data_IF_198863115798
#
_entry.id   IF_198863115798
#
_cell.length_a   1.000
_cell.length_b   1.000
_cell.length_c   1.000
_cell.angle_alpha   90.00
_cell.angle_beta   90.00
_cell.angle_gamma   90.00
#
_symmetry.space_group_name_H-M   'P 1'
#
loop_
_entity.id
_entity.type
_entity.pdbx_description
1 polymer ?
#
# COMPACT_ATOMS: atom_id res chain seq x y z
N UNK A 1 -24.97 -5.11 -4.68
CA UNK A 1 -24.78 -3.92 -3.61
C UNK A 1 -23.33 -2.90 -3.67
N UNK A 2 -21.98 -3.62 -3.71
CA UNK A 2 -20.78 -2.86 -4.00
C UNK A 2 -20.60 -2.65 -5.56
N UNK A 3 -21.34 -3.22 -6.42
CA UNK A 3 -20.92 -3.03 -8.15
C UNK A 3 -21.60 -1.64 -8.06
N UNK A 4 -22.92 -1.92 -7.74
CA UNK A 4 -23.64 -0.44 -7.83
C UNK A 4 -23.26 0.83 -7.16
N UNK A 5 -22.73 0.87 -5.57
CA UNK A 5 -22.09 1.81 -5.56
C UNK A 5 -21.00 2.13 -6.34
N UNK A 6 -20.07 1.66 -6.38
CA UNK A 6 -19.06 1.74 -7.21
C UNK A 6 -19.53 2.26 -8.64
N UNK A 7 -20.53 1.96 -9.29
CA UNK A 7 -20.68 2.95 -10.82
C UNK A 7 -21.62 4.27 -10.30
N UNK A 8 -22.45 3.97 -8.98
CA UNK A 8 -23.00 5.68 -8.62
C UNK A 8 -21.49 6.63 -8.04
N UNK A 9 -20.33 6.28 -7.67
CA UNK A 9 -19.04 6.79 -7.11
C UNK A 9 -18.85 7.13 -8.38
N UNK A 10 -18.14 6.34 -9.40
CA UNK A 10 -17.79 6.60 -11.11
C UNK A 10 -18.65 7.60 -11.58
N UNK A 11 -19.78 7.16 -11.81
CA UNK A 11 -20.59 8.57 -12.23
C UNK A 11 -20.95 9.72 -11.88
N UNK A 12 -20.48 9.98 -10.78
CA UNK A 12 -20.66 11.27 -9.84
C UNK A 12 -19.55 12.70 -10.31
N UNK A 13 -19.81 13.71 -10.54
CA UNK A 13 -19.18 14.77 -10.90
C UNK A 13 -17.93 14.94 -9.99
N UNK A 14 -18.76 14.67 -8.63
CA UNK A 14 -17.88 15.22 -7.27
C UNK A 14 -16.63 14.28 -7.01
N UNK A 15 -16.54 13.08 -8.13
CA UNK A 15 -15.49 11.79 -7.79
C UNK A 15 -14.25 12.45 -8.47
N UNK A 16 -14.74 13.50 -9.51
CA UNK A 16 -13.45 13.29 -10.43
C UNK A 16 -12.35 14.26 -9.51
N UNK A 17 -10.76 14.10 -10.34
CA UNK A 17 -10.22 14.69 -9.36
C UNK A 17 -9.35 14.34 -7.68
N UNK A 18 -10.33 13.24 -7.43
CA UNK A 18 -9.78 12.71 -5.71
C UNK A 18 -8.87 11.40 -6.32
N UNK A 19 -8.47 11.40 -6.99
CA UNK A 19 -7.30 9.77 -7.32
C UNK A 19 -8.01 8.33 -7.63
N UNK A 20 -7.64 7.27 -7.40
CA UNK A 20 -8.05 6.59 -7.46
C UNK A 20 -8.86 5.69 -6.16
N UNK A 21 -9.54 5.51 -5.59
CA UNK A 21 -11.10 5.17 -4.96
C UNK A 21 -11.37 3.96 -4.95
N UNK A 22 -11.42 3.10 -3.80
CA UNK A 22 -12.19 2.09 -3.30
C UNK A 22 -12.94 2.36 -2.79
N UNK A 23 -14.41 1.48 -3.59
CA UNK A 23 -15.84 1.62 -2.98
C UNK A 23 -15.90 0.20 -2.52
N UNK A 24 -16.54 0.17 -1.28
CA UNK A 24 -17.21 -1.00 -0.65
C UNK A 24 -18.12 -0.48 0.71
N UNK A 25 -19.01 -1.82 0.87
CA UNK A 25 -20.02 -1.15 1.85
C UNK A 25 -20.72 -0.42 1.97
N UNK A 26 -20.83 0.61 1.09
CA UNK A 26 -21.22 1.90 0.88
C UNK A 26 -20.25 3.26 1.56
N UNK A 27 -18.93 2.30 1.41
CA UNK A 27 -17.79 3.59 2.22
C UNK A 27 -16.82 4.43 0.96
N UNK A 28 -16.36 4.88 0.44
CA UNK A 28 -15.63 5.62 -0.14
C UNK A 28 -14.31 5.49 0.15
N UNK A 29 -13.12 5.32 0.50
CA UNK A 29 -11.55 5.16 0.53
C UNK A 29 -10.64 5.83 -0.28
N UNK A 30 -9.88 6.45 -0.15
CA UNK A 30 -8.50 7.10 -0.94
C UNK A 30 -7.67 5.43 -1.06
N UNK A 31 -7.41 5.24 -2.11
CA UNK A 31 -7.10 3.85 -2.26
C UNK A 31 -5.49 4.07 -1.95
N UNK A 32 -4.65 5.18 -1.48
CA UNK A 32 -3.42 5.41 -0.61
C UNK A 32 -3.42 5.25 1.12
N UNK A 33 -4.80 4.88 1.19
CA UNK A 33 -5.14 4.43 2.67
C UNK A 33 -5.73 3.60 2.90
N UNK A 34 -6.29 2.91 2.24
CA UNK A 34 -7.12 1.85 2.47
C UNK A 34 -6.35 0.59 2.61
N UNK A 35 -7.00 -0.58 3.51
CA UNK A 35 -6.10 -1.74 3.74
C UNK A 35 -7.11 -2.53 4.00
N UNK A 36 -7.27 -4.07 3.75
CA UNK A 36 -8.08 -5.25 3.94
C UNK A 36 -7.65 -5.33 5.56
N UNK A 37 -8.92 -5.20 6.62
CA UNK A 37 -8.70 -5.44 7.82
C UNK A 37 -8.68 -6.69 8.42
N UNK A 38 -9.86 -7.35 7.82
CA UNK A 38 -9.77 -8.57 8.26
C UNK A 38 -9.84 -9.29 6.89
N UNK A 39 -10.01 -11.17 7.64
CA UNK A 39 -10.12 -12.14 6.89
C UNK A 39 -11.54 -12.85 6.04
N UNK A 40 -12.43 -12.31 7.35
CA UNK A 40 -13.38 -12.71 6.89
C UNK A 40 -14.86 -11.91 7.15
N UNK A 41 -14.57 -10.48 7.63
CA UNK A 41 -15.86 -9.29 8.20
C UNK A 41 -15.96 -8.89 6.05
N UNK A 42 -16.95 -8.43 5.83
CA UNK A 42 -17.68 -8.05 4.65
C UNK A 42 -17.22 -6.28 4.73
N UNK A 43 -16.92 -5.89 5.74
CA UNK A 43 -16.85 -4.43 6.14
C UNK A 43 -15.33 -4.63 6.36
N UNK A 44 -14.21 -4.95 5.26
CA UNK A 44 -13.21 -5.61 5.54
C UNK A 44 -12.46 -4.58 5.48
N UNK A 45 -12.40 -3.70 4.25
CA UNK A 45 -11.39 -2.20 3.73
C UNK A 45 -12.21 -1.20 4.84
N UNK A 46 -10.82 -0.91 5.24
CA UNK A 46 -10.45 0.09 6.32
C UNK A 46 -9.40 1.34 5.54
N UNK A 47 -9.69 2.30 6.32
CA UNK A 47 -8.89 3.72 5.96
C UNK A 47 -8.46 3.84 7.71
N UNK A 48 -7.35 3.05 8.10
CA UNK A 48 -7.16 2.85 9.83
C UNK A 48 -6.94 4.57 10.27
N UNK A 49 -6.11 5.28 9.44
CA UNK A 49 -5.46 6.38 10.06
C UNK A 49 -6.04 7.59 10.23
N UNK A 50 -7.24 7.56 8.86
CA UNK A 50 -7.98 8.93 8.95
C UNK A 50 -9.69 8.35 7.95
N UNK A 51 -9.80 7.28 8.49
CA UNK A 51 -11.36 6.73 7.73
C UNK A 51 -11.70 7.05 6.04
N UNK A 52 -12.77 6.52 6.48
CA UNK A 52 -13.10 6.68 4.45
C UNK A 52 -12.97 8.14 4.29
N UNK A 53 -13.31 8.51 2.97
CA UNK A 53 -13.09 9.85 2.55
C UNK A 53 -14.64 10.32 2.27
N UNK A 54 -15.86 9.56 2.13
CA UNK A 54 -17.54 9.81 1.74
C UNK A 54 -17.85 8.67 2.17
N UNK A 55 -19.24 8.12 1.53
CA UNK A 55 -20.22 7.27 2.00
C UNK A 55 -21.11 7.48 0.97
N UNK A 56 -21.91 6.54 0.07
CA UNK A 56 -23.30 6.22 -0.62
C UNK A 56 -24.11 6.20 0.57
N UNK A 57 -25.04 6.68 0.94
CA UNK A 57 -26.28 7.12 1.49
C UNK A 57 -27.71 7.22 0.44
N UNK A 58 -28.73 6.58 0.44
CA UNK A 58 -30.16 6.64 -0.53
C UNK A 58 -29.44 7.27 -2.05
N UNK A 59 -28.53 6.00 -2.29
CA UNK A 59 -28.24 6.58 -3.99
C UNK A 59 -27.17 7.89 -4.07
N UNK A 60 -26.69 8.31 -2.76
CA UNK A 60 -26.66 9.67 -3.27
C UNK A 60 -24.83 9.41 -2.79
N UNK A 61 -23.94 10.36 -3.25
CA UNK A 61 -22.60 10.15 -3.10
C UNK A 61 -22.11 11.13 -2.40
N UNK A 62 -21.63 11.24 -1.08
CA UNK A 62 -21.33 12.67 0.44
C UNK A 62 -19.59 12.11 -0.22
N UNK A 63 -18.88 13.42 0.01
CA UNK A 63 -17.38 13.52 0.20
C UNK A 63 -17.22 14.11 1.25
N UNK A 64 -17.18 13.65 2.63
CA UNK A 64 -17.05 13.94 4.07
C UNK A 64 -15.40 14.67 4.21
N UNK A 65 -14.60 14.45 3.28
CA UNK A 65 -12.96 14.24 3.95
C UNK A 65 -12.44 14.89 2.34
N UNK A 66 -11.65 15.80 2.82
CA UNK A 66 -10.85 16.66 1.33
C UNK A 66 -9.32 15.60 1.10
N UNK A 67 -9.14 15.50 0.45
CA UNK A 67 -7.89 14.19 -0.06
C UNK A 67 -6.64 15.41 0.08
N UNK A 68 -5.60 15.34 0.52
CA UNK A 68 -4.27 15.86 -0.03
C UNK A 68 -3.93 16.11 -1.46
N UNK A 69 -3.06 16.54 -1.83
CA UNK A 69 -2.94 16.51 -3.21
C UNK A 69 -2.30 15.42 -3.35
N UNK A 70 -2.34 15.09 -4.45
CA UNK A 70 -2.09 13.25 -5.02
C UNK A 70 -0.06 13.54 -4.86
N UNK A 71 0.44 12.28 -4.19
CA UNK A 71 1.73 11.79 -4.31
C UNK A 71 2.16 11.30 -5.77
N UNK A 72 1.37 11.41 -7.43
CA UNK A 72 2.06 11.04 -8.31
C UNK A 72 3.23 11.56 -8.59
N UNK A 73 4.14 10.41 -7.96
CA UNK A 73 5.08 10.47 -8.19
C UNK A 73 5.04 9.15 -9.57
N UNK A 74 5.24 10.22 -10.62
CA UNK A 74 4.48 9.51 -12.31
C UNK A 74 5.54 8.40 -12.25
N UNK A 75 5.06 7.42 -13.15
CA UNK A 75 5.56 6.80 -14.02
C UNK A 75 6.94 6.63 -14.19
N UNK A 76 8.39 6.78 -13.59
CA UNK A 76 9.55 6.55 -14.06
C UNK A 76 9.63 6.07 -15.63
N UNK A 77 10.02 6.45 -16.71
CA UNK A 77 10.37 6.34 -17.54
C UNK A 77 10.55 4.87 -17.83
N UNK A 78 10.03 3.81 -18.02
CA UNK A 78 10.01 2.57 -18.60
C UNK A 78 9.55 1.81 -17.88
N UNK A 79 8.50 2.08 -16.63
CA UNK A 79 7.54 1.27 -15.77
C UNK A 79 6.40 1.85 -16.53
N UNK A 80 5.53 0.48 -16.53
CA UNK A 80 4.55 0.09 -16.98
C UNK A 80 4.21 -0.87 -18.41
N UNK A 81 3.22 -0.79 -18.79
CA UNK A 81 2.29 -1.78 -19.91
C UNK A 81 3.88 -1.86 -21.05
N UNK A 82 4.58 -3.05 -21.18
CA UNK A 82 5.82 -2.99 -21.90
C UNK A 82 7.27 -2.88 -21.32
N UNK A 83 7.24 -1.72 -20.03
CA UNK A 83 8.53 -1.88 -19.23
C UNK A 83 8.94 -2.82 -18.26
N UNK A 84 9.95 -2.99 -17.84
CA UNK A 84 10.78 -3.53 -16.42
C UNK A 84 10.02 -2.64 -15.22
N UNK A 85 9.71 -4.09 -14.41
CA UNK A 85 9.52 -3.28 -12.89
C UNK A 85 10.76 -4.02 -12.18
N UNK A 86 11.66 -3.10 -11.58
CA UNK A 86 12.61 -3.93 -10.94
C UNK A 86 11.82 -5.22 -10.01
N UNK A 87 12.84 -5.88 -9.59
CA UNK A 87 12.56 -6.79 -8.30
C UNK A 87 12.32 -6.47 -6.95
N UNK A 88 11.52 -6.10 -6.39
CA UNK A 88 11.17 -5.29 -5.07
C UNK A 88 11.06 -6.51 -3.92
N UNK A 89 11.47 -7.25 -2.88
CA UNK A 89 10.73 -8.04 -2.34
C UNK A 89 10.88 -7.35 -0.47
N UNK A 90 9.44 -8.16 0.12
CA UNK A 90 9.04 -7.93 1.30
C UNK A 90 9.90 -9.19 2.54
N UNK A 91 10.24 -8.00 3.37
CA UNK A 91 11.26 -8.91 4.58
C UNK A 91 10.66 -8.72 6.00
N UNK A 92 9.59 -9.82 6.18
CA UNK A 92 8.72 -9.46 7.55
C UNK A 92 9.78 -9.75 8.89
N UNK A 93 9.86 -9.10 9.36
CA UNK A 93 10.85 -9.23 10.91
C UNK A 93 9.81 -9.70 12.10
N UNK A 94 10.59 -11.14 12.41
CA UNK A 94 9.32 -11.63 14.02
C UNK A 94 10.45 -11.82 14.71
N UNK A 95 10.10 -12.22 15.99
CA UNK A 95 11.50 -12.62 16.88
C UNK A 95 12.06 -13.58 16.52
N UNK A 96 13.64 -13.98 16.81
CA UNK A 96 14.27 -14.97 16.01
C UNK A 96 14.64 -14.96 14.59
N UNK A 97 14.30 -13.73 13.80
CA UNK A 97 14.52 -13.92 12.69
C UNK A 97 16.06 -13.64 12.34
N UNK A 98 16.64 -13.74 11.44
CA UNK A 98 18.05 -14.01 11.25
C UNK A 98 18.59 -13.21 9.96
N UNK A 99 18.03 -13.09 9.35
CA UNK A 99 18.48 -11.98 7.75
C UNK A 99 18.22 -13.25 6.85
N UNK A 100 18.03 -14.28 7.13
CA UNK A 100 17.89 -15.15 5.93
C UNK A 100 17.20 -14.87 4.70
N UNK A 101 16.16 -14.23 4.69
CA UNK A 101 14.98 -14.14 3.56
C UNK A 101 15.23 -12.76 2.97
N UNK A 102 16.12 -11.96 3.97
CA UNK A 102 16.86 -10.86 3.42
C UNK A 102 18.21 -11.43 2.03
N UNK A 103 19.13 -11.95 2.42
CA UNK A 103 19.94 -12.24 1.61
C UNK A 103 19.61 -13.75 0.46
N UNK A 104 18.66 -14.31 0.62
CA UNK A 104 17.83 -14.82 -0.34
C UNK A 104 17.26 -14.16 -1.36
N UNK A 105 16.58 -12.91 -0.86
CA UNK A 105 16.56 -12.08 -1.90
C UNK A 105 16.95 -11.18 -2.50
N UNK A 106 18.54 -10.53 -1.85
CA UNK A 106 19.48 -9.85 -2.44
C UNK A 106 20.27 -11.13 -3.83
N UNK A 107 20.20 -12.42 -2.93
CA UNK A 107 20.89 -13.09 -4.16
C UNK A 107 19.65 -13.14 -5.68
N UNK A 108 18.67 -13.47 -5.32
CA UNK A 108 17.86 -13.47 -6.14
C UNK A 108 17.77 -12.21 -7.40
N UNK A 109 18.91 -10.95 -6.88
CA UNK A 109 18.71 -10.22 -7.98
C UNK A 109 17.35 -8.73 -7.53
N UNK A 110 17.11 -8.67 -6.56
CA UNK A 110 16.36 -7.44 -5.39
C UNK A 110 16.70 -6.39 -5.92
N UNK A 111 16.12 -5.48 -6.39
CA UNK A 111 16.74 -4.04 -6.77
C UNK A 111 16.25 -3.00 -5.44
N UNK A 112 15.28 -3.51 -4.60
CA UNK A 112 14.58 -2.90 -3.24
C UNK A 112 14.51 -4.33 -2.45
N UNK A 113 14.67 -4.06 -1.51
CA UNK A 113 13.82 -4.51 -0.01
C UNK A 113 12.98 -3.53 0.88
N UNK A 114 11.65 -3.87 1.38
CA UNK A 114 10.90 -3.76 2.21
C UNK A 114 11.09 -4.11 3.58
N UNK A 115 11.55 -3.17 4.21
CA UNK A 115 11.43 -3.92 5.81
C UNK A 115 9.80 -3.82 6.59
N UNK A 116 9.46 -4.89 6.67
CA UNK A 116 8.27 -5.17 7.71
C UNK A 116 8.60 -5.78 8.59
N UNK A 117 9.11 -4.20 9.29
CA UNK A 117 9.30 -4.51 11.02
C UNK A 117 8.12 -4.41 12.02
N UNK A 118 9.08 -4.57 13.38
CA UNK A 118 8.17 -4.75 14.41
C UNK A 118 7.78 -3.61 15.13
N UNK A 119 6.49 -2.83 15.62
CA UNK A 119 6.59 -1.46 15.81
C UNK A 119 7.48 -1.38 16.67
N UNK A 120 7.87 -0.31 16.42
CA UNK A 120 7.63 1.04 15.80
C UNK A 120 8.39 1.03 14.32
N UNK A 121 8.78 -0.23 14.02
CA UNK A 121 9.68 -0.71 12.82
C UNK A 121 11.25 -0.76 13.04
N UNK A 122 11.18 -1.57 14.20
CA UNK A 122 12.51 -2.16 14.24
C UNK A 122 12.62 -3.90 13.82
N UNK A 123 13.55 -4.12 13.32
CA UNK A 123 13.99 -5.60 12.87
C UNK A 123 14.94 -6.23 14.24
N UNK A 124 15.49 -7.24 14.09
CA UNK A 124 16.55 -7.64 14.83
C UNK A 124 17.53 -7.41 14.80
N UNK A 125 18.93 -7.71 15.47
CA UNK A 125 20.50 -7.00 15.27
C UNK A 125 20.68 -7.96 14.29
N UNK A 126 20.52 -9.15 13.50
CA UNK A 126 21.02 -10.41 12.84
C UNK A 126 20.03 -9.60 11.18
N UNK A 127 18.60 -9.02 11.08
CA UNK A 127 18.64 -8.27 10.44
C UNK A 127 19.00 -7.13 9.95
N UNK A 128 19.21 -6.23 10.65
CA UNK A 128 19.78 -5.01 10.94
C UNK A 128 21.27 -5.16 9.68
N UNK A 129 22.16 -6.19 10.53
CA UNK A 129 23.16 -6.47 9.72
C UNK A 129 23.20 -7.39 8.30
N UNK A 130 21.41 -7.85 7.99
CA UNK A 130 21.53 -8.07 6.50
C UNK A 130 21.12 -7.41 6.05
N UNK A 131 20.44 -6.53 6.18
CA UNK A 131 19.73 -5.31 5.81
C UNK A 131 21.09 -3.91 5.38
N UNK A 132 21.91 -3.47 6.18
CA UNK A 132 23.76 -3.11 5.64
C UNK A 132 24.37 -3.85 5.17
N UNK A 133 24.17 -5.23 5.12
CA UNK A 133 25.25 -6.15 3.95
C UNK A 133 24.60 -5.61 2.97
N UNK A 134 23.12 -5.51 2.61
CA UNK A 134 22.45 -5.24 1.19
C UNK A 134 22.23 -3.49 0.56
N UNK A 135 22.26 -2.89 1.36
CA UNK A 135 22.68 -1.77 1.72
C UNK A 135 24.11 -0.79 0.73
N UNK A 136 24.76 -2.03 1.46
CA UNK A 136 26.18 -1.93 0.49
C UNK A 136 26.59 -2.59 -0.50
N UNK A 137 25.72 -3.60 -1.03
CA UNK A 137 25.34 -4.16 -2.37
C UNK A 137 24.92 -3.20 -3.63
N UNK A 138 24.36 -1.81 -2.78
CA UNK A 138 23.59 -1.01 -3.78
C UNK A 138 22.16 -1.17 -3.37
N UNK A 139 21.18 -1.79 -3.35
CA UNK A 139 20.21 -2.46 -2.41
C UNK A 139 19.30 -1.82 -2.31
N UNK A 140 18.17 -0.96 -2.69
CA UNK A 140 17.60 -0.15 -1.74
C UNK A 140 16.78 -0.65 -0.63
N UNK A 141 16.71 0.02 0.80
CA UNK A 141 15.74 -0.71 1.67
C UNK A 141 14.97 0.43 2.05
N UNK A 142 13.74 0.06 2.23
CA UNK A 142 12.78 0.74 2.62
C UNK A 142 12.19 0.58 4.11
N UNK A 143 12.31 1.21 5.35
CA UNK A 143 11.51 0.64 6.28
C UNK A 143 10.09 1.51 5.92
N UNK A 144 8.66 0.30 6.36
CA UNK A 144 7.73 0.53 6.63
C UNK A 144 7.19 0.34 8.36
#
# INVERSE_FOLDING_TARGET
>A
ANLYAALLVASAPQAAGRGVLVVSNNEIHAAQEVTKASTYQLETFRSPDFGPVGMIEANRVFFGRGMGPRRHIGWPQGYGPGGEIPRVDICYSHAGADGVAIRAFAHAGARGLVSAGMLPGMCTPAENAAFDAAVAQGIVVVQA
#
